data_IF_369737858227
#
_entry.id   IF_369737858227
#
_cell.length_a   1.000
_cell.length_b   1.000
_cell.length_c   1.000
_cell.angle_alpha   90.00
_cell.angle_beta   90.00
_cell.angle_gamma   90.00
#
_symmetry.space_group_name_H-M   'P 1'
#
loop_
_entity.id
_entity.type
_entity.pdbx_description
1 polymer ?
#
# COMPACT_ATOMS: atom_id res chain seq x y z
N UNK A 1 -14.74 0.23 -13.80
CA UNK A 1 -14.32 -0.72 -15.03
C UNK A 1 -13.56 -1.42 -14.42
N UNK A 2 -13.32 -2.75 -14.67
CA UNK A 2 -11.84 -3.21 -14.20
C UNK A 2 -11.14 -3.57 -15.80
N UNK A 3 -10.30 -3.15 -16.15
CA UNK A 3 -8.89 -3.44 -17.17
C UNK A 3 -7.67 -4.37 -16.72
N UNK A 4 -8.46 -5.43 -17.61
CA UNK A 4 -7.29 -6.66 -17.87
C UNK A 4 -6.19 -6.00 -18.77
N UNK A 5 -4.83 -6.35 -17.94
CA UNK A 5 -3.32 -5.92 -18.41
C UNK A 5 -2.98 -7.06 -18.22
N UNK A 6 -3.16 -8.32 -19.17
CA UNK A 6 -2.53 -9.79 -18.92
C UNK A 6 -2.28 -10.30 -17.91
N UNK A 7 -1.07 -11.47 -17.94
CA UNK A 7 -0.14 -12.01 -16.97
C UNK A 7 0.66 -10.52 -16.24
N UNK A 8 0.25 -10.79 -14.46
CA UNK A 8 1.42 -9.58 -14.42
C UNK A 8 1.55 -10.01 -12.95
N UNK A 9 3.32 -9.22 -12.68
CA UNK A 9 3.60 -9.68 -11.36
C UNK A 9 3.03 -8.85 -10.37
N UNK A 10 2.28 -9.93 -9.60
CA UNK A 10 1.49 -9.30 -8.08
C UNK A 10 1.83 -9.51 -6.87
N UNK A 11 1.87 -8.45 -5.92
CA UNK A 11 2.09 -8.65 -4.45
C UNK A 11 1.21 -9.01 -3.61
N UNK A 12 0.72 -9.32 -2.09
CA UNK A 12 -0.13 -9.05 -1.25
C UNK A 12 0.90 -8.16 -0.08
N UNK A 13 -0.12 -6.71 0.25
CA UNK A 13 0.66 -6.24 1.29
C UNK A 13 -0.12 -7.04 2.61
N UNK A 14 0.56 -6.45 3.93
CA UNK A 14 0.16 -7.03 4.64
C UNK A 14 -0.69 -6.04 5.57
N UNK A 15 -1.27 -5.03 5.02
CA UNK A 15 -2.33 -4.45 5.90
C UNK A 15 -3.59 -4.34 4.89
N UNK A 16 -4.87 -4.28 5.29
CA UNK A 16 -6.22 -4.20 4.69
C UNK A 16 -7.08 -3.23 5.20
N UNK A 17 -8.42 -3.14 4.78
CA UNK A 17 -9.61 -2.24 5.30
C UNK A 17 -9.72 -1.84 6.61
N UNK A 18 -9.12 -2.85 7.63
CA UNK A 18 -9.60 -2.34 8.89
C UNK A 18 -7.73 -1.60 9.43
N UNK A 19 -7.00 -1.68 9.03
CA UNK A 19 -5.98 -0.82 9.06
C UNK A 19 -6.29 0.60 8.50
N UNK A 20 -6.14 0.67 7.07
CA UNK A 20 -6.49 1.89 6.43
C UNK A 20 -6.60 1.57 4.90
N UNK A 21 -8.12 2.22 4.44
CA UNK A 21 -8.39 2.09 3.52
C UNK A 21 -7.64 2.25 2.18
N UNK A 22 -6.96 1.41 1.36
CA UNK A 22 -6.16 2.12 0.24
C UNK A 22 -5.94 2.77 -0.56
N UNK A 23 -7.68 3.24 -1.03
CA UNK A 23 -7.65 4.27 -1.67
C UNK A 23 -7.10 5.58 -1.39
N UNK A 24 -7.20 6.19 0.31
CA UNK A 24 -6.37 6.85 0.89
C UNK A 24 -4.72 7.00 0.85
N UNK A 25 -4.21 5.58 -0.09
CA UNK A 25 -3.05 5.86 -0.15
C UNK A 25 -2.09 5.55 -1.38
N UNK A 26 -1.33 6.06 -1.64
CA UNK A 26 -0.61 6.35 -2.95
C UNK A 26 0.67 6.23 -2.65
N UNK A 27 0.97 5.29 -3.46
CA UNK A 27 2.50 4.69 -3.41
C UNK A 27 3.45 5.57 -3.65
N UNK A 28 5.13 5.83 -3.33
CA UNK A 28 5.65 6.57 -3.67
C UNK A 28 5.99 6.02 -4.92
N UNK A 29 6.12 5.31 -5.68
CA UNK A 29 6.99 4.79 -6.65
C UNK A 29 5.67 4.35 -7.60
N UNK A 30 5.56 5.42 -8.54
CA UNK A 30 4.41 5.50 -9.34
C UNK A 30 3.95 5.02 -10.34
N UNK A 31 5.14 3.47 -10.28
CA UNK A 31 4.81 2.70 -11.09
C UNK A 31 4.45 1.37 -10.87
N UNK A 32 3.31 1.66 -9.00
CA UNK A 32 2.77 0.68 -8.37
C UNK A 32 1.00 0.69 -8.40
N UNK A 33 0.48 -0.05 -8.77
CA UNK A 33 -0.89 0.22 -8.90
C UNK A 33 -1.66 -0.57 -7.97
N UNK A 34 -2.44 0.37 -6.73
CA UNK A 34 -3.27 -0.74 -5.75
C UNK A 34 -4.73 -0.92 -6.95
N UNK A 35 -4.41 -2.59 -7.00
CA UNK A 35 -5.60 -3.27 -7.48
C UNK A 35 -7.42 -3.42 -6.84
N UNK A 36 -6.57 -3.49 -5.32
CA UNK A 36 -8.00 -3.68 -4.30
C UNK A 36 -7.82 -4.14 -2.95
N UNK A 37 -8.42 -4.73 -1.85
CA UNK A 37 -8.22 -5.05 -0.99
C UNK A 37 -9.29 -5.90 -0.06
N UNK A 38 -8.84 -6.60 0.75
CA UNK A 38 -9.67 -7.18 1.73
C UNK A 38 -9.86 -6.89 3.38
N UNK A 39 -10.10 -7.02 4.36
CA UNK A 39 -10.10 -6.83 5.66
C UNK A 39 -8.67 -6.49 5.66
N UNK A 40 -7.85 -7.63 5.80
CA UNK A 40 -6.64 -7.92 6.13
C UNK A 40 -5.26 -7.78 5.49
N UNK A 41 -5.77 -7.35 3.98
CA UNK A 41 -4.24 -7.35 3.00
C UNK A 41 -4.83 -6.81 1.54
N UNK A 42 -3.89 -6.34 1.06
CA UNK A 42 -4.08 -5.29 -0.15
C UNK A 42 -3.57 -6.35 -1.24
N UNK A 43 -3.95 -6.17 -2.58
CA UNK A 43 -3.58 -6.75 -3.48
C UNK A 43 -2.48 -5.60 -4.54
N UNK A 44 -1.31 -5.46 -5.02
CA UNK A 44 -0.79 -4.56 -5.84
C UNK A 44 -0.09 -4.73 -6.94
N UNK A 45 -0.49 -3.92 -8.05
CA UNK A 45 0.56 -5.01 -9.22
C UNK A 45 2.38 -4.00 -9.07
N UNK A 46 2.91 -4.81 -9.68
CA UNK A 46 4.43 -4.70 -9.57
C UNK A 46 5.05 -4.51 -10.69
N UNK A 47 4.58 -5.17 -11.50
CA UNK A 47 4.80 -5.23 -13.40
C UNK A 47 6.05 -4.02 -13.50
N UNK A 48 5.94 -3.28 -13.83
CA UNK A 48 6.16 -1.88 -14.68
C UNK A 48 6.94 -0.61 -13.66
N UNK A 49 7.48 -1.36 -11.74
CA UNK A 49 8.35 -1.08 -11.43
C UNK A 49 9.60 -1.38 -11.66
N UNK A 50 10.77 -0.31 -11.74
CA UNK A 50 12.19 -0.43 -11.92
C UNK A 50 13.09 -1.55 -10.68
N UNK A 51 12.19 -1.11 -9.69
CA UNK A 51 12.30 -1.96 -8.29
C UNK A 51 12.23 -3.64 -8.30
N UNK A 52 12.58 -4.63 -8.34
CA UNK A 52 12.48 -5.77 -8.38
C UNK A 52 12.61 -6.10 -6.33
N UNK A 53 10.88 -5.99 -6.21
CA UNK A 53 10.84 -6.09 -5.33
C UNK A 53 10.78 -7.77 -4.69
N UNK A 54 10.77 -8.31 -3.30
CA UNK A 54 10.95 -9.56 -2.90
C UNK A 54 10.38 -9.86 -1.57
N UNK A 55 9.66 -10.98 -1.20
CA UNK A 55 8.72 -11.11 -0.03
C UNK A 55 9.95 -10.34 1.34
N UNK A 56 9.24 -9.89 2.04
CA UNK A 56 9.58 -9.20 2.88
C UNK A 56 10.59 -7.81 2.80
N UNK A 57 10.21 -7.24 1.59
CA UNK A 57 10.68 -5.81 1.67
C UNK A 57 9.33 -4.99 1.58
N UNK A 58 9.74 -3.54 1.69
CA UNK A 58 8.72 -2.48 2.29
C UNK A 58 8.50 -1.87 0.83
N UNK A 59 7.27 -1.36 0.75
CA UNK A 59 6.73 -0.49 0.03
C UNK A 59 5.87 1.46 0.69
N UNK A 60 7.16 2.02 0.12
CA UNK A 60 6.59 3.00 0.83
C UNK A 60 5.42 3.81 0.53
N UNK A 61 4.37 4.72 0.79
CA UNK A 61 3.07 5.00 0.62
C UNK A 61 2.62 6.50 1.16
N UNK A 62 2.66 7.62 0.44
CA UNK A 62 1.97 8.69 0.74
C UNK A 62 0.82 8.58 0.50
N UNK A 63 -0.14 9.10 2.14
CA UNK A 63 -1.35 9.20 2.37
C UNK A 63 -2.10 10.17 2.51
N UNK A 64 -3.56 10.71 2.35
CA UNK A 64 -3.55 11.44 2.59
C UNK A 64 -4.31 11.71 3.89
N UNK A 65 -4.98 12.99 4.35
CA UNK A 65 -5.47 13.40 5.78
C UNK A 65 -6.33 12.52 6.35
N UNK A 66 -7.09 11.42 5.49
CA UNK A 66 -8.00 10.57 6.47
C UNK A 66 -7.14 9.75 6.68
N UNK A 67 -6.80 9.01 5.97
CA UNK A 67 -5.52 8.09 6.08
C UNK A 67 -4.38 8.18 7.30
N UNK A 68 -3.86 9.30 7.49
CA UNK A 68 -3.46 9.68 8.14
C UNK A 68 -3.99 9.64 9.58
N UNK A 69 -5.20 10.06 10.06
CA UNK A 69 -5.77 10.22 11.02
C UNK A 69 -5.92 9.05 11.50
N UNK A 70 -6.29 8.19 10.15
CA UNK A 70 -6.89 6.90 11.32
C UNK A 70 -5.33 6.04 11.55
N UNK A 71 -4.26 6.15 11.07
CA UNK A 71 -3.31 5.56 11.21
C UNK A 71 -2.88 6.33 12.58
N UNK A 72 -2.72 7.51 12.67
CA UNK A 72 -2.10 8.01 13.76
C UNK A 72 -3.10 7.44 15.25
N UNK A 73 -4.75 7.39 14.64
CA UNK A 73 -5.15 7.03 15.77
C UNK A 73 -5.25 5.25 16.30
N UNK A 74 -4.35 4.44 15.33
CA UNK A 74 -4.94 3.30 15.72
C UNK A 74 -2.95 2.96 16.57
N UNK A 75 -3.30 2.10 18.04
CA UNK A 75 -2.91 1.48 18.18
C UNK A 75 -2.13 0.53 17.96
N UNK A 76 -2.27 -0.38 16.73
CA UNK A 76 -1.74 -1.56 16.15
C UNK A 76 -0.53 -0.98 14.59
N UNK A 77 -0.25 0.68 14.72
CA UNK A 77 1.11 1.23 13.77
C UNK A 77 1.54 1.47 14.65
N UNK A 78 3.05 1.04 14.47
CA UNK A 78 4.21 1.48 15.01
C UNK A 78 4.43 2.99 14.46
N UNK A 79 4.60 3.91 15.17
CA UNK A 79 4.69 5.58 15.09
C UNK A 79 6.25 5.92 15.69
N UNK A 80 7.21 6.15 14.14
CA UNK A 80 8.70 6.70 14.20
C UNK A 80 8.65 8.25 14.18
N UNK A 81 8.30 8.90 15.35
CA UNK A 81 8.39 10.28 14.94
C UNK A 81 10.61 10.68 14.61
N UNK A 82 10.40 11.05 13.36
CA UNK A 82 12.17 11.71 13.26
C UNK A 82 12.38 13.67 13.90
N UNK A 83 13.37 13.28 14.86
CA UNK A 83 14.01 14.50 15.02
C UNK A 83 14.65 15.21 13.93
N UNK A 84 14.17 16.80 13.94
CA UNK A 84 15.29 17.44 13.27
C UNK A 84 16.84 17.74 13.38
#
# INVERSE_FOLDING_TARGET
VFVDRGVRKQALLSFGRVDVDYRNCVPVDDKLILLGQTSDHTLIDLEDSQRSYRRGDQIAFEVDYTALLSLCNSDAIAKVFIDE
#
